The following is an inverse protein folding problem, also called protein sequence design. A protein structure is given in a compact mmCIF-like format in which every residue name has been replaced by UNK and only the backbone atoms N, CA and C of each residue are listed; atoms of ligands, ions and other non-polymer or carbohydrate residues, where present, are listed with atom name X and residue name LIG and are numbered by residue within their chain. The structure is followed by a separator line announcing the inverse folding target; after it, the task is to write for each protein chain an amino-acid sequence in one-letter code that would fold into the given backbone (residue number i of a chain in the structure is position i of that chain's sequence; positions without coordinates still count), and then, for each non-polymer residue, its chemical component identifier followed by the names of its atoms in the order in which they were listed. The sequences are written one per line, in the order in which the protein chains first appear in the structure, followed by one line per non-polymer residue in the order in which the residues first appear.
data_IF_181838873461
#
_entry.id   IF_181838873461
#
_cell.length_a   1.000
_cell.length_b   1.000
_cell.length_c   1.000
_cell.angle_alpha   90.00
_cell.angle_beta   90.00
_cell.angle_gamma   90.00
#
_symmetry.space_group_name_H-M   'P 1'
#
loop_
_entity.id
_entity.type
_entity.pdbx_description
1 polymer ?
#
# COMPACT_ATOMS: atom_id res chain seq x y z
N UNK A 1 35.06 -16.06 -0.91
CA UNK A 1 33.74 -15.63 -1.46
C UNK A 1 33.02 -14.72 -1.97
N UNK A 2 34.08 -13.80 -2.48
CA UNK A 2 33.99 -12.54 -3.51
C UNK A 2 33.30 -12.75 -4.82
N UNK A 3 33.53 -13.51 -5.46
CA UNK A 3 33.02 -13.75 -6.56
C UNK A 3 31.45 -14.11 -7.12
N UNK A 4 30.54 -14.32 -5.83
CA UNK A 4 29.12 -14.03 -5.87
C UNK A 4 28.51 -12.98 -6.25
N UNK A 5 29.10 -11.87 -5.78
CA UNK A 5 28.45 -10.84 -5.66
C UNK A 5 28.78 -9.94 -7.03
N UNK A 6 29.95 -10.29 -7.81
CA UNK A 6 30.00 -9.76 -9.19
C UNK A 6 28.89 -10.13 -10.63
N UNK A 7 28.01 -10.73 -9.91
CA UNK A 7 27.24 -11.41 -10.84
C UNK A 7 25.69 -11.16 -10.98
N UNK A 8 25.08 -10.14 -10.05
CA UNK A 8 23.79 -9.48 -9.64
C UNK A 8 23.53 -8.52 -10.73
N UNK A 9 24.57 -7.97 -11.21
CA UNK A 9 24.24 -6.58 -11.75
C UNK A 9 23.65 -6.84 -13.63
N UNK A 10 23.27 -7.90 -13.89
CA UNK A 10 22.66 -8.01 -15.37
C UNK A 10 21.20 -8.67 -14.93
N UNK A 11 20.73 -8.81 -14.39
CA UNK A 11 19.50 -9.23 -13.87
C UNK A 11 18.32 -8.03 -14.88
N UNK A 12 17.49 -8.28 -15.54
CA UNK A 12 16.67 -7.47 -15.85
C UNK A 12 15.94 -6.83 -14.72
N UNK A 13 15.40 -5.52 -15.01
CA UNK A 13 14.47 -4.31 -13.99
C UNK A 13 13.19 -5.45 -14.14
N UNK A 14 12.94 -5.61 -13.10
CA UNK A 14 11.42 -6.32 -12.89
C UNK A 14 10.84 -5.37 -12.30
N UNK A 15 10.08 -4.78 -12.43
CA UNK A 15 8.76 -3.48 -12.04
C UNK A 15 8.20 -4.15 -11.06
N UNK A 16 7.77 -3.77 -9.63
CA UNK A 16 6.98 -4.02 -8.79
C UNK A 16 5.96 -3.38 -8.77
N UNK A 17 4.49 -3.92 -8.79
CA UNK A 17 3.34 -3.34 -9.17
C UNK A 17 2.96 -3.82 -7.28
N UNK A 18 2.26 -2.83 -6.49
CA UNK A 18 1.74 -3.16 -5.77
C UNK A 18 0.09 -2.96 -5.31
N UNK A 19 -0.06 -2.64 -6.44
CA UNK A 19 -1.75 -2.36 -6.57
C UNK A 19 -2.24 -2.01 -8.33
N UNK A 20 -3.30 -2.96 -8.40
CA UNK A 20 -3.70 -3.33 -9.91
C UNK A 20 -5.03 -2.43 -9.78
N UNK A 21 -5.12 -1.48 -10.80
CA UNK A 21 -6.61 -0.05 -10.91
C UNK A 21 -7.65 -1.38 -11.42
N UNK A 22 -8.42 -0.95 -10.86
CA UNK A 22 -10.04 -1.36 -11.10
C UNK A 22 -10.56 -1.48 -12.52
N UNK A 23 -9.92 -0.25 -13.29
CA UNK A 23 -10.18 0.13 -14.55
C UNK A 23 -9.00 -1.03 -15.54
N UNK A 24 -7.73 -1.66 -14.74
CA UNK A 24 -7.23 -2.29 -15.41
C UNK A 24 -7.33 -3.86 -15.19
N UNK A 25 -8.48 -4.06 -14.51
CA UNK A 25 -8.92 -5.79 -14.31
C UNK A 25 -8.41 -6.17 -12.63
N UNK A 26 -8.10 -5.16 -11.57
CA UNK A 26 -7.32 -5.27 -10.42
C UNK A 26 -9.22 -5.38 -9.82
N UNK A 27 -9.04 -5.04 -8.29
CA UNK A 27 -10.19 -5.46 -7.25
C UNK A 27 -10.25 -3.66 -7.00
N UNK A 28 -11.28 -3.34 -6.89
CA UNK A 28 -11.62 -2.34 -6.26
C UNK A 28 -11.64 -1.94 -4.73
N UNK A 29 -10.01 -2.14 -4.32
CA UNK A 29 -10.02 -2.15 -2.81
C UNK A 29 -9.44 -1.10 -2.21
N UNK A 30 -9.18 -0.52 -1.40
CA UNK A 30 -8.06 0.58 -0.47
C UNK A 30 -8.41 1.67 0.00
N UNK A 31 -9.51 2.18 -0.50
CA UNK A 31 -10.16 3.19 -0.36
C UNK A 31 -11.28 3.40 0.28
N UNK A 32 -11.05 4.45 1.52
CA UNK A 32 -12.25 4.18 2.70
C UNK A 32 -13.84 3.79 1.95
N UNK A 33 -14.34 3.02 2.61
CA UNK A 33 -15.78 2.97 2.69
C UNK A 33 -16.86 4.17 2.63
N UNK A 34 -17.76 4.39 1.85
CA UNK A 34 -18.41 5.27 1.65
C UNK A 34 -20.05 4.99 2.51
N UNK A 35 -19.83 5.86 3.27
CA UNK A 35 -21.27 6.01 4.13
C UNK A 35 -22.28 6.66 3.27
N UNK A 36 -23.55 6.01 2.71
CA UNK A 36 -24.60 6.25 2.64
C UNK A 36 -25.72 6.79 3.25
N UNK A 37 -26.34 7.46 3.44
CA UNK A 37 -28.28 6.98 4.33
C UNK A 37 -28.89 6.93 3.07
N UNK A 38 -29.57 5.51 3.71
CA UNK A 38 -30.78 5.10 2.72
C UNK A 38 -32.10 5.05 3.31
N UNK A 39 -33.11 5.64 2.53
CA UNK A 39 -34.90 5.05 3.18
C UNK A 39 -34.81 3.71 3.27
N UNK A 40 -35.36 2.91 4.42
CA UNK A 40 -35.14 1.63 4.43
C UNK A 40 -36.72 1.51 4.99
N UNK A 41 -37.49 0.75 4.87
CA UNK A 41 -38.96 -0.11 5.66
C UNK A 41 -38.68 -0.96 6.40
N UNK A 42 -38.66 -0.57 7.27
CA UNK A 42 -38.56 -1.78 8.51
C UNK A 42 -39.38 -2.64 8.33
N UNK A 43 -39.40 -3.90 8.95
CA UNK A 43 -40.53 -4.88 9.25
C UNK A 43 -41.56 -4.47 9.27
N UNK A 44 -42.07 -3.33 9.99
CA UNK A 44 -43.37 -3.09 10.36
C UNK A 44 -43.82 -1.72 9.30
N UNK A 45 -42.79 -1.74 7.95
CA UNK A 45 -43.62 -0.21 7.04
C UNK A 45 -43.02 0.80 7.31
N UNK A 46 -41.92 1.65 8.24
CA UNK A 46 -41.66 2.70 8.89
C UNK A 46 -40.64 2.86 7.53
N UNK A 47 -40.26 4.15 7.47
CA UNK A 47 -39.24 4.87 6.38
C UNK A 47 -38.04 5.45 7.77
N UNK A 48 -37.19 4.91 7.96
CA UNK A 48 -36.06 5.03 8.97
C UNK A 48 -34.83 5.53 7.80
N UNK A 49 -34.09 5.56 8.08
CA UNK A 49 -32.90 6.18 7.90
C UNK A 49 -31.85 5.18 8.28
N UNK A 50 -30.88 4.60 7.18
CA UNK A 50 -29.98 3.75 7.62
C UNK A 50 -28.63 4.00 6.76
N UNK A 51 -27.98 3.87 7.78
CA UNK A 51 -26.05 4.39 7.32
C UNK A 51 -26.21 3.22 6.63
N UNK A 52 -26.09 2.90 5.24
CA UNK A 52 -25.10 1.73 4.42
C UNK A 52 -23.99 2.33 4.40
N UNK A 53 -23.22 1.12 4.29
CA UNK A 53 -21.45 1.31 4.03
C UNK A 53 -21.75 0.24 2.82
N UNK A 54 -21.06 1.45 1.94
CA UNK A 54 -20.99 0.63 0.82
C UNK A 54 -19.51 0.51 0.07
N UNK A 55 -19.12 -0.41 -0.95
CA UNK A 55 -17.54 0.12 -1.57
C UNK A 55 -17.83 1.70 -2.40
N UNK A 56 -16.64 2.43 -2.81
CA UNK A 56 -16.33 3.04 -3.26
C UNK A 56 -16.92 2.85 -4.80
N UNK A 57 -17.37 3.47 -5.58
CA UNK A 57 -17.68 3.05 -7.06
C UNK A 57 -16.51 3.70 -7.80
N UNK A 58 -16.10 2.53 -9.11
CA UNK A 58 -14.76 2.11 -9.94
C UNK A 58 -14.08 3.67 -10.21
N UNK A 59 -15.14 4.94 -10.34
CA UNK A 59 -14.76 6.25 -10.97
C UNK A 59 -13.73 6.74 -9.53
N UNK A 60 -14.31 6.61 -8.52
CA UNK A 60 -13.30 7.13 -7.38
C UNK A 60 -11.72 6.76 -7.55
N UNK A 61 -11.33 5.87 -8.39
CA UNK A 61 -9.98 4.97 -8.18
C UNK A 61 -9.31 5.84 -9.40
N UNK A 62 -7.86 5.87 -9.20
CA UNK A 62 -6.97 6.01 -10.32
C UNK A 62 -7.30 4.91 -11.30
N UNK A 63 -7.13 5.60 -12.40
CA UNK A 63 -6.95 4.78 -13.92
C UNK A 63 -5.73 4.14 -14.56
N UNK A 64 -5.01 4.63 -13.52
CA UNK A 64 -3.37 3.97 -13.23
C UNK A 64 -2.87 3.00 -12.25
N UNK A 65 -2.56 1.62 -12.57
CA UNK A 65 -1.88 0.46 -11.50
C UNK A 65 -0.35 1.69 -10.58
N UNK A 66 -0.11 1.28 -9.36
CA UNK A 66 0.55 1.79 -8.52
C UNK A 66 1.69 0.76 -8.49
N UNK A 67 2.75 1.16 -9.21
CA UNK A 67 3.98 0.65 -9.31
C UNK A 67 5.35 1.65 -8.33
N UNK A 68 6.28 0.75 -7.31
CA UNK A 68 7.73 1.16 -6.92
C UNK A 68 8.11 1.37 -7.69
N UNK A 69 8.88 2.99 -7.54
CA UNK A 69 9.38 3.49 -8.09
C UNK A 69 11.17 2.48 -8.43
N UNK A 70 11.27 2.98 -10.13
CA UNK A 70 12.32 1.99 -10.27
C UNK A 70 13.58 2.13 -9.81
N UNK A 71 14.07 3.29 -9.31
CA UNK A 71 14.97 3.71 -8.28
C UNK A 71 15.26 2.71 -7.21
N UNK A 72 14.13 2.53 -6.48
CA UNK A 72 13.81 1.77 -5.47
C UNK A 72 14.15 0.32 -5.64
N UNK A 73 13.38 0.07 -6.69
CA UNK A 73 12.48 -1.51 -6.69
C UNK A 73 13.42 -2.60 -7.47
N UNK A 74 14.61 -2.11 -8.14
CA UNK A 74 15.43 -2.22 -8.42
C UNK A 74 16.72 -2.97 -7.41
N UNK A 75 16.56 -2.51 -6.08
CA UNK A 75 17.68 -2.43 -5.43
C UNK A 75 16.88 -3.88 -3.97
N UNK A 76 15.24 -4.01 -4.18
CA UNK A 76 15.04 -5.02 -3.56
C UNK A 76 14.98 -6.42 -3.63
N UNK A 77 15.36 -7.45 -2.78
CA UNK A 77 15.37 -8.59 -3.03
C UNK A 77 13.90 -9.63 -3.06
N UNK A 78 14.20 -10.59 -3.84
CA UNK A 78 12.63 -11.38 -3.97
C UNK A 78 11.72 -11.06 -2.61
N UNK A 79 12.12 -11.21 -1.26
CA UNK A 79 11.93 -11.20 -0.12
C UNK A 79 11.33 -9.94 0.41
N UNK A 80 12.25 -8.86 0.12
CA UNK A 80 11.71 -7.38 0.47
C UNK A 80 10.58 -6.72 -0.52
N UNK A 81 10.57 -7.61 -1.63
CA UNK A 81 9.58 -7.16 -2.52
C UNK A 81 8.07 -7.69 -2.23
N UNK A 82 8.32 -9.06 -1.54
CA UNK A 82 6.85 -9.80 -0.92
C UNK A 82 6.51 -9.06 0.30
N UNK A 83 7.76 -8.94 0.96
CA UNK A 83 7.18 -7.70 2.40
C UNK A 83 6.75 -5.91 2.16
N UNK A 84 7.38 -5.36 0.69
CA UNK A 84 7.01 -4.35 0.61
C UNK A 84 5.26 -4.52 0.23
N UNK A 85 5.24 -5.26 -0.46
CA UNK A 85 3.69 -6.05 -1.42
C UNK A 85 2.53 -6.02 0.14
N UNK A 86 3.01 -6.84 0.44
CA UNK A 86 2.45 -7.01 2.26
C UNK A 86 2.37 -5.63 3.22
N UNK A 87 3.03 -4.89 3.38
CA UNK A 87 3.14 -3.96 4.12
C UNK A 87 1.79 -2.78 3.52
N UNK A 88 2.52 -2.32 1.78
CA UNK A 88 1.44 -1.79 1.17
C UNK A 88 -0.29 -2.08 1.53
N UNK A 89 -0.74 -3.37 0.84
CA UNK A 89 -1.88 -4.17 1.10
C UNK A 89 -2.54 -3.99 2.24
N UNK A 90 -1.76 -3.63 3.66
CA UNK A 90 -2.27 -3.85 4.99
C UNK A 90 -2.21 -2.41 5.11
N UNK A 91 -1.60 -1.44 4.87
CA UNK A 91 -1.52 -0.19 5.09
C UNK A 91 -2.81 0.64 4.03
N UNK A 92 -3.28 -0.11 2.80
CA UNK A 92 -4.10 0.04 2.21
C UNK A 92 -5.21 -0.76 2.05
N UNK A 93 -5.49 -1.20 3.63
CA UNK A 93 -7.06 -2.16 3.88
C UNK A 93 -7.15 -3.00 2.80
N UNK A 94 -6.69 -3.50 1.92
CA UNK A 94 -6.33 -4.29 1.19
C UNK A 94 -6.77 -5.73 1.26
N UNK A 95 -6.10 -5.85 2.58
CA UNK A 95 -6.61 -7.50 3.21
C UNK A 95 -8.26 -7.89 3.96
N UNK A 96 -8.67 -8.62 4.07
CA UNK A 96 -9.85 -9.31 4.92
C UNK A 96 -9.75 -8.92 6.37
N UNK A 97 -8.94 -8.12 7.09
CA UNK A 97 -8.80 -8.21 8.45
C UNK A 97 -9.08 -6.25 8.47
N UNK A 98 -9.54 -6.48 10.23
CA UNK A 98 -10.73 -5.10 10.32
C UNK A 98 -9.22 -4.17 11.01
N UNK A 99 -8.49 -3.32 9.97
CA UNK A 99 -7.48 -2.40 10.47
C UNK A 99 -6.52 -2.13 9.02
N UNK A 100 -6.08 -1.04 9.30
CA UNK A 100 -5.22 -0.22 8.31
C UNK A 100 -3.55 -0.27 8.93
N UNK A 101 -3.23 -0.97 9.31
CA UNK A 101 -1.97 -1.44 10.06
C UNK A 101 -1.21 -2.59 10.03
N UNK A 102 0.26 -3.00 10.19
CA UNK A 102 0.97 -3.99 9.89
C UNK A 102 2.14 -4.19 10.86
N UNK A 103 2.51 -5.18 11.35
CA UNK A 103 3.61 -5.65 11.96
C UNK A 103 4.49 -6.11 10.98
N UNK A 104 5.70 -5.33 10.65
CA UNK A 104 7.18 -6.40 9.60
C UNK A 104 8.03 -7.57 10.75
N UNK A 105 7.72 -8.29 11.25
CA UNK A 105 8.15 -9.03 12.04
C UNK A 105 9.48 -10.13 11.34
N UNK A 106 10.16 -9.79 10.14
CA UNK A 106 11.09 -10.48 9.61
C UNK A 106 12.28 -10.22 10.50
N UNK A 107 13.20 -11.17 10.15
CA UNK A 107 14.27 -11.79 11.19
C UNK A 107 15.16 -10.28 11.52
N UNK A 108 16.19 -10.10 11.73
CA UNK A 108 17.33 -8.95 11.98
C UNK A 108 18.05 -9.26 10.69
N UNK A 109 18.63 -8.14 9.82
CA UNK A 109 19.13 -8.31 9.14
C UNK A 109 18.84 -8.46 7.61
N UNK A 110 17.09 -8.79 7.21
CA UNK A 110 16.67 -8.90 6.01
C UNK A 110 16.30 -7.52 5.81
N UNK A 111 16.78 -6.49 6.33
CA UNK A 111 16.30 -4.35 5.00
C UNK A 111 14.92 -4.24 5.32
N UNK A 112 14.70 -4.34 6.48
CA UNK A 112 13.49 -3.92 7.50
C UNK A 112 13.09 -2.87 7.16
N UNK A 113 14.23 -2.00 7.48
CA UNK A 113 14.33 0.01 6.68
C UNK A 113 14.43 -0.11 5.34
N UNK A 114 14.86 -0.88 4.48
CA UNK A 114 14.87 -0.48 3.18
C UNK A 114 12.93 -0.98 3.08
N UNK A 115 12.54 -1.90 2.96
CA UNK A 115 11.43 -1.95 3.10
C UNK A 115 9.94 -0.80 3.32
N UNK A 116 10.67 -0.44 4.32
CA UNK A 116 9.45 0.95 5.35
C UNK A 116 10.26 1.88 4.40
N UNK A 117 11.34 2.77 3.81
CA UNK A 117 11.63 3.47 2.91
C UNK A 117 10.77 3.67 1.72
N UNK A 118 11.30 2.45 0.91
CA UNK A 118 10.58 2.20 -0.28
C UNK A 118 8.60 2.15 -0.12
N UNK A 119 8.07 1.40 1.15
CA UNK A 119 6.69 2.24 1.60
C UNK A 119 6.46 3.34 1.40
N UNK A 120 7.57 4.43 2.27
CA UNK A 120 7.22 5.77 2.36
C UNK A 120 6.51 6.40 1.39
N UNK A 121 7.96 5.74 0.58
CA UNK A 121 8.35 6.88 -0.95
C UNK A 121 7.27 6.79 -1.80
N UNK A 122 6.50 5.28 -1.82
CA UNK A 122 5.39 5.02 -2.83
C UNK A 122 4.20 5.71 -2.51
N UNK A 123 4.15 5.71 -0.95
CA UNK A 123 2.92 6.74 -0.90
C UNK A 123 2.90 7.86 -0.69
N UNK A 124 3.85 8.36 -0.62
CA UNK A 124 4.15 10.16 -1.08
C UNK A 124 3.99 10.44 -2.33
N UNK A 125 4.51 9.12 -3.23
CA UNK A 125 4.74 9.48 -4.84
C UNK A 125 3.26 9.08 -5.19
N UNK A 126 2.19 8.15 -5.02
CA UNK A 126 1.46 7.67 -5.78
C UNK A 126 0.06 7.72 -5.17
N UNK A 127 -0.81 7.64 -6.08
CA UNK A 127 -2.19 7.93 -5.40
C UNK A 127 -3.19 6.62 -6.07
N UNK A 128 -4.35 6.38 -5.24
CA UNK A 128 -5.17 5.24 -5.57
C UNK A 128 -6.39 5.87 -5.76
N UNK A 129 -6.20 7.47 -5.70
CA UNK A 129 -7.28 7.99 -5.93
C UNK A 129 -7.73 8.75 -7.07
N UNK A 130 -8.92 9.29 -7.57
CA UNK A 130 -8.89 9.93 -8.74
C UNK A 130 -8.81 11.17 -8.79
N UNK A 131 -8.17 12.16 -7.93
CA UNK A 131 -8.28 13.13 -7.80
C UNK A 131 -6.30 13.79 -7.77
N UNK A 132 -5.59 12.14 -7.75
CA UNK A 132 -4.63 11.97 -7.94
C UNK A 132 -3.60 12.39 -6.54
N UNK A 133 -4.65 13.04 -5.47
CA UNK A 133 -3.79 13.60 -4.29
C UNK A 133 -2.79 12.36 -3.79
N UNK A 134 -1.71 12.50 -3.11
CA UNK A 134 -0.35 11.57 -2.67
C UNK A 134 -1.72 11.01 -1.39
N UNK A 135 -1.14 9.09 -1.46
CA UNK A 135 -2.12 8.54 -0.22
C UNK A 135 -1.51 8.69 1.03
N UNK A 136 -0.46 9.13 1.10
CA UNK A 136 0.32 10.16 2.54
C UNK A 136 0.76 11.63 2.18
N UNK A 137 0.68 12.30 2.83
CA UNK A 137 1.16 13.76 2.33
C UNK A 137 2.65 13.94 3.56
N UNK A 138 2.55 13.48 4.90
CA UNK A 138 3.42 13.50 5.79
C UNK A 138 3.73 12.44 6.36
N UNK A 139 4.95 11.66 6.42
CA UNK A 139 5.51 10.69 7.22
C UNK A 139 6.06 10.96 8.55
N UNK A 140 6.13 9.83 10.16
CA UNK A 140 6.83 10.26 10.75
C UNK A 140 7.17 9.09 11.14
N UNK A 141 8.55 8.86 11.59
CA UNK A 141 9.46 7.51 11.72
C UNK A 141 10.05 7.87 13.24
N UNK A 142 9.10 6.86 14.11
CA UNK A 142 9.70 6.93 15.59
C UNK A 142 10.56 5.84 15.41
N UNK A 143 12.16 6.16 16.40
CA UNK A 143 12.90 5.07 16.41
C UNK A 143 13.67 5.68 17.54
N UNK A 144 14.15 4.56 18.46
CA UNK A 144 15.41 4.97 19.36
C UNK A 144 16.43 5.89 18.91
N UNK A 145 16.89 6.76 20.06
CA UNK A 145 17.98 7.99 19.30
C UNK A 145 18.96 7.32 19.26
N UNK A 146 19.54 6.62 19.30
CA UNK A 146 20.70 5.60 19.01
C UNK A 146 20.55 5.50 17.56
N UNK A 147 19.06 4.95 17.09
CA UNK A 147 18.82 4.82 15.82
C UNK A 147 18.87 6.00 14.38
N UNK A 148 18.31 7.26 15.03
CA UNK A 148 17.89 8.50 14.48
C UNK A 148 19.31 8.38 13.70
N UNK A 149 20.50 9.21 13.83
CA UNK A 149 21.40 8.65 12.59
C UNK A 149 21.61 8.15 11.92
N UNK A 150 20.96 6.83 11.75
CA UNK A 150 21.07 5.69 10.83
C UNK A 150 19.79 5.76 9.37
N UNK A 151 18.90 6.66 10.06
CA UNK A 151 17.80 7.02 8.84
C UNK A 151 17.70 8.35 8.26
N UNK A 152 18.72 9.12 8.91
CA UNK A 152 19.16 10.11 8.02
C UNK A 152 20.16 9.81 6.89
#
# INVERSE_FOLDING_TARGET
DQEADAKEDEKPFEPLCVWVSPHEGGEAKGLPPVKQIEMQCDEYGVEEEVEVVKSPPASAYSKKSVYVPPILAKWLRPHQREGVSFLYECVMSQRNFAGAGCILADDMGLGKTLQSVVLIYTLLQTSIMANQEPTAKRVIVVCPCSLVKNWE
#
